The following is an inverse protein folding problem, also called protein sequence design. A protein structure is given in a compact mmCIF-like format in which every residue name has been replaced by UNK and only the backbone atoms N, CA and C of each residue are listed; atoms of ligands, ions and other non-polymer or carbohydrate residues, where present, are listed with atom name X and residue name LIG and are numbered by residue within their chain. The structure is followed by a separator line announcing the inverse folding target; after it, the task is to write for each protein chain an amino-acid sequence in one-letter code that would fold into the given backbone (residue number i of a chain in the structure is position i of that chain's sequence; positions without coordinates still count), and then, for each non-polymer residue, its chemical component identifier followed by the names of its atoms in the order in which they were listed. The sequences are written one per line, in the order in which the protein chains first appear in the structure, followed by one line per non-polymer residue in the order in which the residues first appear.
data_IF_208362232160
#
_entry.id   IF_208362232160
#
_cell.length_a   1.000
_cell.length_b   1.000
_cell.length_c   1.000
_cell.angle_alpha   90.00
_cell.angle_beta   90.00
_cell.angle_gamma   90.00
#
_symmetry.space_group_name_H-M   'P 1'
#
loop_
_entity.id
_entity.type
_entity.pdbx_description
1 polymer ?
#
# COMPACT_ATOMS: atom_id res chain seq x y z
N UNK A 1 -28.18 55.21 50.61
CA UNK A 1 -28.52 53.66 49.53
C UNK A 1 -27.26 53.89 48.96
N UNK A 2 -26.26 52.73 48.91
CA UNK A 2 -25.12 52.49 48.93
C UNK A 2 -25.25 51.49 47.58
N UNK A 3 -25.20 51.76 46.46
CA UNK A 3 -24.79 51.21 44.95
C UNK A 3 -23.22 49.87 45.07
N UNK A 4 -23.50 49.25 45.17
CA UNK A 4 -21.86 48.04 45.24
C UNK A 4 -21.87 47.41 43.52
N UNK A 5 -20.88 47.61 43.04
CA UNK A 5 -20.99 46.96 41.56
C UNK A 5 -20.25 45.95 42.19
N UNK A 6 -20.38 44.64 41.72
CA UNK A 6 -19.57 43.66 41.49
C UNK A 6 -18.55 43.35 40.79
N UNK A 7 -16.96 43.74 40.70
CA UNK A 7 -16.18 43.48 39.61
C UNK A 7 -15.83 42.50 39.30
N UNK A 8 -16.26 41.50 38.03
CA UNK A 8 -15.98 40.73 37.16
C UNK A 8 -14.71 40.34 36.74
N UNK A 9 -13.44 39.87 37.30
CA UNK A 9 -12.47 39.47 36.81
C UNK A 9 -12.28 38.25 36.24
N UNK A 10 -12.60 38.28 35.37
CA UNK A 10 -11.99 36.70 34.38
C UNK A 10 -10.58 35.69 34.93
N UNK A 11 -11.30 34.64 35.16
CA UNK A 11 -10.25 33.57 34.41
C UNK A 11 -9.64 33.37 33.72
N UNK A 12 -8.83 33.84 33.09
CA UNK A 12 -8.06 33.23 31.67
C UNK A 12 -7.49 32.13 32.32
N UNK A 13 -8.57 31.00 31.47
CA UNK A 13 -7.84 29.57 31.52
C UNK A 13 -6.92 29.73 30.28
N UNK A 14 -5.73 29.33 30.43
CA UNK A 14 -4.68 29.57 29.65
C UNK A 14 -5.11 27.60 28.91
N UNK A 15 -5.74 27.43 28.05
CA UNK A 15 -5.41 25.87 27.03
C UNK A 15 -4.37 25.61 26.70
N UNK A 16 -3.28 24.94 27.11
CA UNK A 16 -2.58 24.25 26.75
C UNK A 16 -3.09 23.27 25.31
N UNK A 17 -3.04 23.63 24.09
CA UNK A 17 -3.15 22.74 23.23
C UNK A 17 -1.90 22.03 23.09
N UNK A 18 -2.50 20.69 24.01
CA UNK A 18 -1.10 19.34 23.70
C UNK A 18 -0.99 19.01 22.18
N UNK A 19 -0.41 19.89 21.22
CA UNK A 19 -0.03 19.15 19.72
C UNK A 19 0.43 17.61 19.87
N UNK A 20 -0.14 16.85 19.91
CA UNK A 20 0.55 15.52 20.55
C UNK A 20 1.09 15.64 18.88
N UNK A 21 2.55 15.96 18.70
CA UNK A 21 2.92 15.34 17.43
C UNK A 21 2.57 14.05 16.96
N UNK A 22 1.47 13.68 15.76
CA UNK A 22 1.28 13.13 15.31
C UNK A 22 2.73 12.32 14.29
N UNK A 23 3.32 11.85 14.63
CA UNK A 23 4.47 11.19 14.16
C UNK A 23 3.75 11.02 12.03
N UNK A 24 4.05 12.11 11.49
CA UNK A 24 3.45 12.01 9.74
C UNK A 24 3.48 9.87 9.53
N UNK A 25 2.99 10.10 8.88
CA UNK A 25 3.12 8.98 8.71
C UNK A 25 3.82 8.53 7.51
N UNK A 26 4.97 7.55 7.85
CA UNK A 26 5.90 7.21 6.44
C UNK A 26 5.63 7.41 5.28
N UNK A 27 4.34 6.17 5.58
CA UNK A 27 3.92 5.69 4.04
C UNK A 27 3.49 7.11 3.52
N UNK A 28 3.15 7.82 3.73
CA UNK A 28 2.65 8.93 3.00
C UNK A 28 4.03 9.51 2.20
N UNK A 29 4.67 9.50 2.31
CA UNK A 29 6.49 9.76 1.63
C UNK A 29 6.58 9.31 0.30
N UNK A 30 5.23 8.52 0.19
CA UNK A 30 5.83 7.71 -1.41
C UNK A 30 5.07 8.74 -2.02
N UNK A 31 4.50 9.83 -1.81
CA UNK A 31 3.59 10.64 -2.62
C UNK A 31 4.52 11.98 -3.47
N UNK A 32 6.19 11.81 -2.56
CA UNK A 32 7.37 12.69 -2.47
C UNK A 32 8.61 12.21 -2.42
N UNK A 33 8.59 10.88 -3.54
CA UNK A 33 9.67 9.89 -3.35
C UNK A 33 11.07 10.41 -3.16
N UNK A 34 11.72 11.46 -4.13
CA UNK A 34 12.85 12.49 -4.27
C UNK A 34 13.02 13.07 -3.40
N UNK A 35 12.26 13.32 -2.37
CA UNK A 35 12.43 14.28 -1.46
C UNK A 35 12.96 13.27 -0.33
N UNK A 36 13.19 11.73 -0.43
CA UNK A 36 13.44 10.53 0.36
C UNK A 36 14.64 9.79 -0.42
N UNK A 37 15.38 9.90 -1.14
CA UNK A 37 16.34 9.66 -1.79
C UNK A 37 16.24 8.78 -2.55
N UNK A 38 15.02 8.71 -3.28
CA UNK A 38 14.42 7.57 -4.60
C UNK A 38 14.91 8.94 -5.97
N UNK A 39 15.47 8.25 -6.57
CA UNK A 39 15.72 8.70 -7.92
C UNK A 39 14.55 8.32 -8.70
N UNK A 40 13.44 8.87 -9.96
CA UNK A 40 12.31 8.91 -10.42
C UNK A 40 12.85 8.30 -11.89
N UNK A 41 12.94 7.56 -12.18
CA UNK A 41 13.70 6.99 -13.66
C UNK A 41 12.73 7.53 -15.01
N UNK A 42 11.29 7.19 -14.59
CA UNK A 42 9.93 7.54 -15.03
C UNK A 42 8.95 7.98 -14.58
N UNK A 43 7.87 8.38 -15.33
CA UNK A 43 6.31 8.56 -13.95
C UNK A 43 6.34 7.32 -13.11
N UNK A 44 6.64 6.26 -13.80
CA UNK A 44 5.72 4.87 -13.01
C UNK A 44 7.35 4.11 -11.94
N UNK A 45 8.44 4.43 -12.07
CA UNK A 45 9.55 3.89 -11.49
C UNK A 45 10.43 5.00 -11.01
N UNK A 46 10.54 4.33 -9.30
CA UNK A 46 11.22 5.21 -8.75
C UNK A 46 12.70 4.63 -7.91
N UNK A 47 13.39 4.84 -7.40
CA UNK A 47 14.73 3.61 -7.00
C UNK A 47 15.84 4.19 -6.36
N UNK A 48 15.90 3.89 -5.28
CA UNK A 48 17.23 4.61 -4.44
C UNK A 48 18.98 4.59 -5.30
N UNK A 49 18.56 2.76 -6.20
CA UNK A 49 20.26 2.31 -6.88
C UNK A 49 19.71 2.79 -8.16
N UNK A 50 20.37 3.57 -8.84
CA UNK A 50 20.04 3.74 -10.63
C UNK A 50 20.89 2.39 -10.89
N UNK A 51 21.57 1.99 -10.11
CA UNK A 51 22.21 0.97 -11.12
C UNK A 51 21.71 -0.23 -11.58
N UNK A 52 20.63 -0.76 -10.47
CA UNK A 52 19.52 -1.44 -10.92
C UNK A 52 18.09 -1.19 -11.73
N UNK A 53 18.47 0.09 -11.93
CA UNK A 53 17.40 0.31 -13.37
C UNK A 53 16.65 -0.69 -13.99
N UNK A 54 17.52 -1.28 -15.41
CA UNK A 54 16.81 -2.49 -15.80
C UNK A 54 16.01 -3.44 -15.06
N UNK A 55 16.77 -3.94 -14.12
CA UNK A 55 16.06 -4.92 -13.05
C UNK A 55 14.47 -4.33 -12.65
N UNK A 56 14.29 -3.29 -11.75
CA UNK A 56 13.13 -2.25 -11.41
C UNK A 56 12.13 -2.17 -12.40
N UNK A 57 12.41 -1.57 -14.04
CA UNK A 57 11.64 -1.72 -15.21
C UNK A 57 11.45 -3.04 -15.52
N UNK A 58 11.86 -4.08 -15.62
CA UNK A 58 11.98 -5.54 -15.86
C UNK A 58 10.49 -5.95 -15.01
N UNK A 59 10.56 -5.70 -13.86
CA UNK A 59 9.56 -5.98 -12.98
C UNK A 59 8.65 -5.59 -12.69
N UNK A 60 8.20 -3.96 -12.57
CA UNK A 60 7.63 -3.14 -13.39
C UNK A 60 6.81 -3.69 -14.63
N UNK A 61 7.18 -3.73 -15.93
CA UNK A 61 6.67 -4.03 -16.82
C UNK A 61 5.89 -5.76 -17.34
N UNK A 62 6.96 -6.20 -16.21
CA UNK A 62 6.13 -7.99 -16.43
C UNK A 62 4.98 -7.73 -16.08
N UNK A 63 5.18 -7.63 -14.47
CA UNK A 63 4.07 -7.51 -13.13
C UNK A 63 2.88 -6.54 -14.27
N UNK A 64 2.76 -5.68 -14.96
CA UNK A 64 1.78 -4.58 -15.72
C UNK A 64 1.32 -5.63 -16.28
N UNK A 65 1.88 -5.80 -17.46
CA UNK A 65 1.89 -6.83 -18.41
C UNK A 65 0.47 -8.01 -18.19
N UNK A 66 1.52 -8.74 -17.29
CA UNK A 66 0.70 -9.52 -16.91
C UNK A 66 -0.65 -9.71 -16.59
N UNK A 67 -0.90 -8.44 -15.17
CA UNK A 67 -2.25 -8.01 -14.67
C UNK A 67 -3.22 -7.22 -16.20
N UNK A 68 -2.63 -6.96 -16.88
CA UNK A 68 -3.48 -6.59 -17.78
C UNK A 68 -4.07 -7.29 -18.66
N UNK A 69 -3.26 -8.53 -19.11
CA UNK A 69 -3.99 -9.56 -19.62
C UNK A 69 -4.39 -10.37 -18.90
N UNK A 70 -4.54 -11.01 -17.63
CA UNK A 70 -5.13 -11.67 -16.98
C UNK A 70 -5.96 -11.23 -16.05
N UNK A 71 -6.53 -9.76 -15.82
CA UNK A 71 -7.46 -9.35 -15.25
C UNK A 71 -7.90 -8.25 -16.10
N UNK A 72 -7.51 -6.79 -15.89
CA UNK A 72 -8.03 -6.01 -16.48
C UNK A 72 -7.05 -4.81 -16.55
N UNK A 73 -6.85 -3.93 -17.44
CA UNK A 73 -6.41 -2.59 -17.50
C UNK A 73 -6.36 -1.54 -16.56
N UNK A 74 -5.32 -0.80 -15.57
CA UNK A 74 -5.51 -0.12 -14.88
C UNK A 74 -6.43 1.24 -15.25
N UNK A 75 -6.63 2.06 -14.55
CA UNK A 75 -7.07 3.28 -14.94
C UNK A 75 -5.92 4.19 -14.77
N UNK A 76 -5.38 4.02 -14.13
CA UNK A 76 -3.64 5.39 -14.30
C UNK A 76 -2.69 3.69 -13.85
N UNK A 77 -1.77 3.91 -14.27
CA UNK A 77 -0.53 2.93 -14.16
C UNK A 77 0.33 3.22 -12.70
N UNK A 78 0.02 2.37 -11.74
CA UNK A 78 0.82 2.51 -11.10
C UNK A 78 1.85 2.97 -10.76
N UNK A 79 2.23 4.10 -9.96
CA UNK A 79 4.21 4.55 -9.57
C UNK A 79 4.19 3.13 -8.35
N UNK A 80 5.62 2.45 -8.88
CA UNK A 80 6.27 1.60 -7.63
C UNK A 80 7.43 2.29 -7.29
N UNK A 81 7.94 2.28 -6.40
CA UNK A 81 9.02 2.76 -5.63
C UNK A 81 9.95 1.67 -5.46
N UNK A 82 10.96 1.49 -5.84
CA UNK A 82 11.87 0.04 -4.95
C UNK A 82 13.41 0.68 -4.30
N UNK A 83 13.48 -0.05 -3.33
CA UNK A 83 14.38 0.41 -1.95
C UNK A 83 15.11 -0.56 -2.47
N UNK A 84 16.27 -0.36 -2.33
CA UNK A 84 17.35 -1.49 -2.50
C UNK A 84 17.84 -2.20 -1.32
N UNK A 85 17.74 -1.01 -0.08
CA UNK A 85 18.76 -1.16 1.03
C UNK A 85 17.41 -1.32 2.12
N UNK A 86 17.34 -1.40 3.38
CA UNK A 86 16.54 -1.56 4.57
C UNK A 86 16.26 0.21 4.88
N UNK A 87 17.89 0.85 4.68
CA UNK A 87 17.76 2.30 5.07
C UNK A 87 16.97 3.07 3.97
N UNK A 88 17.03 2.59 2.93
CA UNK A 88 15.91 2.89 2.04
C UNK A 88 14.05 2.72 1.76
N UNK A 89 14.05 1.73 3.05
CA UNK A 89 12.43 1.33 3.44
C UNK A 89 12.32 2.15 4.51
N UNK A 90 13.13 2.35 5.27
CA UNK A 90 12.62 2.22 6.90
C UNK A 90 12.19 3.96 6.49
N UNK A 91 12.77 4.80 5.35
CA UNK A 91 12.34 6.17 5.12
C UNK A 91 10.52 6.18 4.58
N UNK A 92 10.06 4.78 4.73
CA UNK A 92 8.67 4.73 4.39
C UNK A 92 7.50 4.17 5.28
N UNK A 93 8.50 3.67 6.43
CA UNK A 93 7.80 3.37 7.55
C UNK A 93 8.97 1.82 7.71
N UNK A 94 8.53 1.35 9.11
CA UNK A 94 9.39 0.18 9.75
C UNK A 94 8.00 -0.59 9.32
N UNK A 95 8.57 -1.86 8.68
CA UNK A 95 7.17 -3.02 8.58
C UNK A 95 7.98 -4.47 7.98
N UNK A 96 7.60 -5.32 8.71
CA UNK A 96 8.69 -6.57 8.18
C UNK A 96 7.92 -6.94 6.82
N UNK A 97 7.06 -6.39 6.17
CA UNK A 97 6.38 -7.30 4.75
C UNK A 97 7.25 -6.49 4.12
N UNK A 98 7.33 -7.52 2.86
CA UNK A 98 8.21 -7.18 1.95
C UNK A 98 8.35 -5.69 0.84
N UNK A 99 6.57 -5.45 0.95
CA UNK A 99 6.31 -4.77 0.49
C UNK A 99 4.68 -3.44 0.50
N UNK A 100 4.67 -2.60 0.13
CA UNK A 100 3.51 -1.89 0.66
C UNK A 100 2.74 -1.09 -0.38
N UNK A 101 1.38 -1.14 -0.32
CA UNK A 101 0.43 -0.28 -1.67
C UNK A 101 -0.26 0.52 -0.33
N UNK A 102 -0.21 1.91 -0.83
CA UNK A 102 -0.93 3.15 -0.32
C UNK A 102 -1.87 3.58 -1.49
N UNK A 103 -2.82 2.36 -1.47
CA UNK A 103 -4.18 3.18 -1.93
C UNK A 103 -4.11 2.98 -3.74
N UNK A 104 -4.76 3.77 -4.03
CA UNK A 104 -4.49 4.19 -5.69
C UNK A 104 -2.72 4.90 -5.75
N UNK A 105 -2.07 5.45 -4.88
CA UNK A 105 -1.34 6.43 -5.04
C UNK A 105 0.01 6.54 -5.48
N UNK A 106 0.87 4.94 -4.77
CA UNK A 106 1.88 4.09 -5.14
C UNK A 106 2.25 3.06 -4.27
N UNK A 107 3.04 2.36 -4.94
CA UNK A 107 3.51 0.85 -4.30
C UNK A 107 5.44 1.28 -3.77
N UNK A 108 5.26 0.40 -2.37
CA UNK A 108 7.00 0.65 -2.11
C UNK A 108 7.25 -0.87 -2.23
N UNK A 109 8.65 -0.86 -3.18
CA UNK A 109 9.02 -2.81 -2.91
C UNK A 109 9.99 -2.38 -2.07
N UNK A 110 10.01 -3.54 -1.29
CA UNK A 110 11.29 -2.94 -0.01
C UNK A 110 12.88 -3.78 -0.86
N UNK A 111 13.71 -3.80 0.38
CA UNK A 111 15.03 -4.12 -0.22
C UNK A 111 14.83 -6.16 -0.43
N UNK A 112 13.92 -6.75 0.36
CA UNK A 112 13.98 -8.09 0.17
C UNK A 112 12.23 -8.48 -0.88
N UNK A 113 12.09 -7.51 -1.24
CA UNK A 113 10.86 -7.70 -2.15
C UNK A 113 10.93 -7.54 -3.63
N UNK A 114 12.51 -7.71 -4.22
CA UNK A 114 12.66 -7.36 -5.49
C UNK A 114 11.93 -9.02 -6.34
N UNK A 115 11.04 -9.51 -6.09
CA UNK A 115 10.35 -10.57 -7.01
C UNK A 115 9.35 -10.57 -7.60
N UNK A 116 9.13 -10.36 -8.94
CA UNK A 116 7.92 -10.42 -9.77
C UNK A 116 6.96 -10.82 -9.30
N UNK A 117 6.55 -11.53 -8.49
CA UNK A 117 4.92 -12.23 -7.65
C UNK A 117 5.20 -11.26 -6.99
N UNK A 118 5.63 -10.55 -5.79
CA UNK A 118 5.69 -9.28 -5.05
C UNK A 118 5.35 -8.06 -5.71
N UNK A 119 6.06 -7.50 -6.90
CA UNK A 119 5.39 -6.33 -7.84
C UNK A 119 4.09 -6.79 -8.65
N UNK A 120 3.78 -7.89 -8.75
CA UNK A 120 2.48 -8.40 -9.13
C UNK A 120 1.25 -8.43 -8.08
N UNK A 121 1.29 -8.69 -6.88
CA UNK A 121 0.82 -8.67 -5.69
C UNK A 121 0.08 -7.33 -5.19
N UNK A 122 1.49 -6.67 -5.24
CA UNK A 122 0.86 -5.01 -4.71
C UNK A 122 0.38 -4.44 -5.57
N UNK A 123 0.57 -5.05 -7.43
CA UNK A 123 0.01 -4.22 -8.29
C UNK A 123 -1.57 -5.09 -8.27
N UNK A 124 -1.47 -6.15 -8.03
CA UNK A 124 -3.19 -6.26 -7.73
C UNK A 124 -3.95 -5.66 -6.50
N UNK A 125 -3.65 -5.39 -5.35
CA UNK A 125 -3.86 -4.44 -4.64
C UNK A 125 -4.29 -2.65 -4.93
N UNK A 126 -3.51 -2.26 -6.09
CA UNK A 126 -3.61 -0.90 -6.51
C UNK A 126 -5.19 -1.13 -7.38
N UNK A 127 -5.17 -2.35 -8.51
CA UNK A 127 -6.66 -2.32 -8.99
C UNK A 127 -7.42 -2.68 -8.62
N UNK A 128 -7.28 -3.43 -7.28
CA UNK A 128 -8.88 -3.36 -5.77
C UNK A 128 -9.07 -2.01 -5.52
N UNK A 129 -7.64 -0.92 -5.37
CA UNK A 129 -8.04 -0.08 -4.78
C UNK A 129 -9.00 0.38 -5.77
N UNK A 130 -8.73 0.68 -6.95
CA UNK A 130 -9.23 1.78 -8.19
C UNK A 130 -10.70 1.27 -8.45
N UNK A 131 -10.75 -0.77 -8.32
CA UNK A 131 -11.92 -1.34 -8.68
C UNK A 131 -13.04 -0.93 -7.24
N UNK A 132 -12.50 -0.98 -6.00
CA UNK A 132 -13.62 -0.59 -5.04
C UNK A 132 -13.69 0.29 -4.57
N UNK A 133 -12.55 1.45 -4.62
CA UNK A 133 -12.05 2.15 -3.87
C UNK A 133 -11.44 2.00 -2.81
N UNK A 134 -10.29 2.92 -2.44
CA UNK A 134 -9.74 2.71 -1.12
C UNK A 134 -10.36 2.58 0.18
N UNK A 135 -11.42 2.84 0.57
CA UNK A 135 -11.92 2.95 1.97
C UNK A 135 -12.92 1.66 1.85
N UNK A 136 -13.15 0.65 0.89
CA UNK A 136 -13.86 -0.67 1.16
C UNK A 136 -12.55 -1.57 0.59
N UNK A 137 -11.77 -1.49 -0.06
CA UNK A 137 -10.86 -2.61 -0.45
C UNK A 137 -10.07 -2.45 1.25
N UNK A 138 -9.53 -1.30 1.99
CA UNK A 138 -8.37 -1.06 2.85
C UNK A 138 -9.47 -1.52 4.47
N UNK A 139 -10.85 -1.28 4.36
CA UNK A 139 -11.08 -1.49 5.81
C UNK A 139 -12.74 -2.11 5.74
N UNK A 140 -13.48 -2.45 4.88
CA UNK A 140 -14.83 -3.33 4.50
C UNK A 140 -14.64 -4.66 3.96
N UNK A 141 -13.85 -4.67 2.89
CA UNK A 141 -13.80 -5.87 2.18
C UNK A 141 -13.23 -6.92 3.17
N UNK A 142 -13.81 -8.43 2.72
CA UNK A 142 -13.30 -9.21 3.96
C UNK A 142 -11.16 -9.39 3.83
N UNK A 143 -10.67 -9.38 4.75
CA UNK A 143 -8.99 -9.71 4.33
C UNK A 143 -9.02 -10.94 3.73
N UNK A 144 -9.76 -12.50 3.58
CA UNK A 144 -9.71 -13.18 2.51
C UNK A 144 -9.48 -12.53 1.56
N UNK A 145 -10.84 -11.65 0.72
CA UNK A 145 -10.62 -11.82 -0.22
C UNK A 145 -9.76 -10.77 -1.09
N UNK A 146 -9.15 -9.76 0.06
CA UNK A 146 -8.04 -9.48 -0.50
C UNK A 146 -6.94 -9.40 -0.91
N UNK A 147 -6.44 -9.57 0.14
CA UNK A 147 -4.81 -10.83 0.88
C UNK A 147 -5.42 -12.01 -0.52
N UNK A 148 -6.17 -12.83 -0.29
CA UNK A 148 -6.05 -14.00 -0.88
C UNK A 148 -6.23 -13.76 -2.27
N UNK A 149 -6.92 -12.85 -2.82
CA UNK A 149 -7.00 -12.56 -4.19
C UNK A 149 -5.37 -12.45 -4.72
N UNK A 150 -4.66 -11.17 -3.93
CA UNK A 150 -3.56 -11.08 -4.14
C UNK A 150 -2.63 -11.72 -4.10
N UNK A 151 -2.58 -13.60 -2.91
CA UNK A 151 -1.77 -14.16 -3.02
C UNK A 151 -1.94 -15.41 -3.94
N UNK A 152 -3.38 -15.12 -4.88
CA UNK A 152 -3.68 -16.29 -5.68
C UNK A 152 -3.68 -16.21 -7.12
N UNK A 153 -3.04 -14.73 -7.26
CA UNK A 153 -3.01 -14.47 -8.58
C UNK A 153 -1.64 -14.03 -8.51
N UNK A 154 -0.97 -13.30 -8.06
CA UNK A 154 0.52 -12.88 -8.32
C UNK A 154 1.33 -13.96 -8.73
N UNK A 155 1.31 -15.23 -9.19
CA UNK A 155 2.01 -16.30 -9.45
C UNK A 155 2.91 -16.89 -8.09
N UNK A 156 2.82 -16.03 -6.99
CA UNK A 156 3.85 -16.48 -5.98
C UNK A 156 4.29 -17.70 -5.64
N UNK A 157 5.54 -18.53 -5.83
CA UNK A 157 6.21 -20.27 -6.18
C UNK A 157 6.08 -20.32 -4.80
N UNK A 158 5.45 -19.79 -3.23
CA UNK A 158 6.01 -20.25 -2.45
C UNK A 158 4.67 -20.77 -1.61
N UNK A 159 5.24 -21.95 -0.69
CA UNK A 159 4.23 -23.09 -0.70
C UNK A 159 4.72 -24.09 0.89
N UNK A 160 4.11 -23.53 2.01
CA UNK A 160 3.22 -22.73 2.57
C UNK A 160 3.48 -21.37 2.32
N UNK A 161 2.73 -20.25 2.18
CA UNK A 161 2.93 -18.98 2.26
C UNK A 161 3.47 -18.61 3.39
N UNK A 162 4.63 -17.40 3.88
CA UNK A 162 5.43 -17.57 5.46
C UNK A 162 4.43 -17.29 6.19
N UNK A 163 3.34 -16.98 6.23
CA UNK A 163 2.46 -16.74 7.58
C UNK A 163 1.24 -17.78 7.06
N UNK A 164 0.76 -18.60 8.08
CA UNK A 164 -0.52 -19.37 8.26
C UNK A 164 -1.70 -18.67 7.41
N UNK A 165 -1.46 -17.78 8.17
CA UNK A 165 -3.35 -16.96 7.81
C UNK A 165 -3.46 -16.20 6.66
N UNK A 166 -2.57 -16.51 5.69
CA UNK A 166 -2.33 -15.95 4.66
C UNK A 166 -2.42 -17.18 3.60
N UNK A 167 -2.11 -17.77 3.80
CA UNK A 167 -2.03 -19.90 2.95
C UNK A 167 -4.18 -19.51 3.07
N UNK A 168 -4.49 -19.64 4.32
CA UNK A 168 -5.55 -19.24 4.91
C UNK A 168 -6.82 -18.63 3.97
N UNK A 169 -5.91 -17.75 3.29
CA UNK A 169 -6.51 -16.57 2.64
C UNK A 169 -7.08 -16.95 1.14
N UNK A 170 -5.32 -17.29 0.38
CA UNK A 170 -5.33 -17.87 -0.76
C UNK A 170 -6.00 -19.07 -0.78
N UNK A 171 -6.13 -19.92 -0.02
CA UNK A 171 -7.20 -20.96 -0.21
C UNK A 171 -8.55 -20.67 -0.02
N UNK A 172 -9.05 -19.89 0.72
CA UNK A 172 -10.17 -19.92 0.63
C UNK A 172 -11.15 -19.11 -0.80
N UNK A 173 -10.09 -17.97 -1.33
CA UNK A 173 -10.35 -16.97 -2.50
C UNK A 173 -9.98 -18.68 -3.62
N UNK A 174 -9.48 -18.97 -3.75
CA UNK A 174 -9.36 -19.96 -4.30
C UNK A 174 -10.53 -20.92 -4.83
N UNK A 175 -10.90 -21.59 -3.55
CA UNK A 175 -12.22 -21.93 -3.13
C UNK A 175 -13.81 -21.29 -3.69
N UNK A 176 -13.68 -19.78 -3.20
CA UNK A 176 -14.77 -19.14 -3.55
C UNK A 176 -14.67 -18.88 -5.44
N UNK A 177 -13.37 -18.95 -6.00
CA UNK A 177 -13.61 -18.32 -7.42
C UNK A 177 -13.73 -19.67 -7.96
N UNK A 178 -13.32 -20.83 -7.52
CA UNK A 178 -13.93 -22.43 -7.89
C UNK A 178 -15.40 -22.59 -7.91
N UNK A 179 -16.25 -21.99 -7.58
CA UNK A 179 -17.39 -21.57 -7.09
C UNK A 179 -18.16 -20.71 -8.18
N UNK A 180 -17.68 -20.33 -9.54
CA UNK A 180 -17.48 -19.70 -10.52
C UNK A 180 -18.19 -18.00 -9.90
N UNK A 181 -17.77 -17.66 -8.97
CA UNK A 181 -17.51 -16.29 -8.53
C UNK A 181 -16.59 -15.10 -9.43
N UNK A 182 -16.75 -14.21 -9.64
CA UNK A 182 -15.78 -13.24 -10.13
C UNK A 182 -15.26 -12.37 -9.54
N UNK A 183 -14.20 -12.31 -9.48
CA UNK A 183 -12.83 -11.28 -8.87
C UNK A 183 -13.56 -9.85 -8.23
N UNK A 184 -14.07 -9.14 -9.92
CA UNK A 184 -14.56 -8.14 -10.01
C UNK A 184 -15.46 -7.82 -8.87
N UNK A 185 -16.46 -8.66 -8.50
CA UNK A 185 -17.78 -8.77 -7.57
C UNK A 185 -17.53 -9.24 -6.42
N UNK A 186 -17.17 -8.62 -5.69
CA UNK A 186 -16.67 -8.93 -4.02
C UNK A 186 -18.44 -9.85 -3.11
N UNK A 187 -17.63 -10.67 -2.31
CA UNK A 187 -18.75 -11.45 -1.83
C UNK A 187 -19.55 -10.49 -1.21
N UNK A 188 -20.80 -11.16 -1.14
CA UNK A 188 -22.00 -10.49 -0.77
C UNK A 188 -21.93 -11.23 1.23
#
# INVERSE_FOLDING_TARGET
MSFSFPAKSAVLAASAVLISACSPDKAGRILAPEKYGLTCVSQTVCLDDTSRKTEAQQLYAQASRSIQADLAPFKAPPRVLFCSTKACSDQFGEDDNQALTLGTYGILIREDGWHGYTVRHEMIHHLQNERFGVREASYNLPKWYIEGMGYALSGDPRNPLPRPELQRYKDKYNAWIAKGNHWSKPPQ
#
